data_IF_662084083683
#
_entry.id   IF_662084083683
#
_cell.length_a   1.000
_cell.length_b   1.000
_cell.length_c   1.000
_cell.angle_alpha   90.00
_cell.angle_beta   90.00
_cell.angle_gamma   90.00
#
_symmetry.space_group_name_H-M   'P 1'
#
loop_
_entity.id
_entity.type
_entity.pdbx_description
1 polymer ?
#
# COMPACT_ATOMS: atom_id res chain seq x y z
N UNK A 1 -28.54 23.48 -21.61
CA UNK A 1 -29.65 22.72 -21.35
C UNK A 1 -28.95 21.91 -20.65
N UNK A 2 -28.47 21.76 -19.19
CA UNK A 2 -27.78 20.77 -18.77
C UNK A 2 -29.01 19.70 -18.44
N UNK A 3 -28.20 18.63 -18.08
CA UNK A 3 -28.93 17.16 -17.86
C UNK A 3 -28.42 16.64 -16.89
N UNK A 4 -29.02 16.87 -15.59
CA UNK A 4 -28.75 16.22 -14.15
C UNK A 4 -29.86 14.80 -14.39
N UNK A 5 -28.99 13.47 -14.33
CA UNK A 5 -29.75 12.75 -13.60
C UNK A 5 -29.78 12.09 -12.47
N UNK A 6 -29.67 12.57 -11.73
CA UNK A 6 -29.75 12.00 -9.86
C UNK A 6 -30.45 10.39 -9.53
N UNK A 7 -29.73 10.13 -9.61
CA UNK A 7 -30.28 8.43 -8.79
C UNK A 7 -31.16 8.23 -7.52
N UNK A 8 -32.09 8.45 -7.44
CA UNK A 8 -32.53 8.16 -6.11
C UNK A 8 -32.41 6.72 -5.48
N UNK A 9 -31.46 6.49 -4.21
CA UNK A 9 -31.33 5.42 -3.48
C UNK A 9 -32.14 5.62 -2.52
N UNK A 10 -33.46 4.90 -2.65
CA UNK A 10 -34.21 4.48 -1.34
C UNK A 10 -33.66 2.91 -0.94
N UNK A 11 -33.25 2.81 -0.06
CA UNK A 11 -33.31 1.69 0.62
C UNK A 11 -34.53 1.80 1.23
N UNK A 12 -35.36 0.21 1.46
CA UNK A 12 -35.88 -0.27 1.90
C UNK A 12 -35.31 -0.82 2.87
N UNK A 13 -35.22 -1.01 4.21
CA UNK A 13 -34.67 -1.80 5.19
C UNK A 13 -35.67 -3.20 5.55
N UNK A 14 -35.64 -4.30 5.04
CA UNK A 14 -36.80 -4.90 5.55
C UNK A 14 -35.78 -5.93 5.89
N UNK A 15 -35.48 -5.95 7.65
CA UNK A 15 -35.13 -6.92 8.45
C UNK A 15 -36.13 -7.85 8.89
N UNK A 16 -35.89 -9.10 8.73
CA UNK A 16 -37.27 -10.22 8.70
C UNK A 16 -35.66 -11.14 9.05
N UNK A 17 -35.84 -11.68 10.78
CA UNK A 17 -35.50 -12.63 11.53
C UNK A 17 -36.46 -13.48 11.43
N UNK A 18 -35.96 -14.90 10.62
CA UNK A 18 -36.58 -16.04 11.11
C UNK A 18 -35.37 -17.03 10.99
N UNK A 19 -35.35 -17.96 11.35
CA UNK A 19 -34.64 -19.16 12.55
C UNK A 19 -34.58 -20.33 11.46
N UNK A 20 -33.39 -20.91 11.20
CA UNK A 20 -32.78 -21.54 10.90
C UNK A 20 -33.65 -23.04 9.77
N UNK A 21 -32.33 -24.02 9.09
CA UNK A 21 -32.47 -23.73 8.15
C UNK A 21 -32.85 -25.14 7.06
N UNK A 22 -33.34 -24.88 5.81
CA UNK A 22 -32.41 -26.55 4.83
C UNK A 22 -32.97 -25.75 3.14
N UNK A 23 -31.61 -25.60 2.59
CA UNK A 23 -31.51 -26.88 1.22
C UNK A 23 -32.67 -26.07 -0.07
N UNK A 24 -31.86 -25.14 -0.89
CA UNK A 24 -32.30 -24.93 -2.14
C UNK A 24 -31.70 -23.36 -2.87
N UNK A 25 -30.44 -23.72 -3.39
CA UNK A 25 -29.84 -22.25 -3.49
C UNK A 25 -30.43 -22.04 -5.18
N UNK A 26 -31.58 -21.16 -4.74
CA UNK A 26 -32.24 -20.49 -5.73
C UNK A 26 -31.18 -19.20 -6.25
N UNK A 27 -30.95 -19.82 -7.42
CA UNK A 27 -29.65 -18.74 -8.15
C UNK A 27 -29.98 -17.21 -8.26
N UNK A 28 -30.47 -16.43 -6.87
CA UNK A 28 -31.09 -15.05 -7.08
C UNK A 28 -30.26 -13.95 -7.56
N UNK A 29 -30.15 -14.14 -9.00
CA UNK A 29 -29.76 -12.27 -9.26
C UNK A 29 -28.40 -12.62 -8.94
N UNK A 30 -27.66 -12.57 -10.01
CA UNK A 30 -26.29 -12.03 -10.52
C UNK A 30 -26.43 -10.32 -10.92
N UNK A 31 -25.64 -9.96 -8.88
CA UNK A 31 -25.16 -8.74 -8.61
C UNK A 31 -23.75 -8.76 -9.82
N UNK A 32 -24.07 -8.14 -10.89
CA UNK A 32 -22.81 -7.26 -11.83
C UNK A 32 -22.26 -6.28 -10.46
N UNK A 33 -21.32 -6.60 -9.98
CA UNK A 33 -19.93 -5.79 -8.96
C UNK A 33 -19.82 -5.05 -10.17
N UNK A 34 -19.64 -4.06 -10.01
CA UNK A 34 -18.98 -2.64 -10.76
C UNK A 34 -17.73 -3.42 -10.18
N UNK A 35 -17.31 -4.43 -10.83
CA UNK A 35 -15.56 -4.54 -10.91
C UNK A 35 -15.05 -3.14 -10.78
N UNK A 36 -14.21 -2.90 -9.35
CA UNK A 36 -13.57 -1.12 -10.20
C UNK A 36 -12.48 -1.61 -10.73
N UNK A 37 -12.26 -1.05 -11.87
CA UNK A 37 -11.14 -0.80 -12.70
C UNK A 37 -9.49 -0.15 -12.26
N UNK A 38 -9.65 -0.15 -10.82
CA UNK A 38 -8.60 0.50 -10.45
C UNK A 38 -7.65 -1.11 -9.52
N UNK A 39 -6.17 -1.26 -9.75
CA UNK A 39 -5.98 -2.25 -9.02
C UNK A 39 -4.81 -1.42 -8.68
N UNK A 40 -4.48 -1.99 -7.84
CA UNK A 40 -3.39 -1.59 -6.75
C UNK A 40 -2.26 -2.51 -6.22
N UNK A 41 -1.15 -2.51 -6.29
CA UNK A 41 -0.23 -3.44 -5.14
C UNK A 41 1.01 -3.27 -5.22
N UNK A 42 1.54 -3.84 -3.91
CA UNK A 42 3.09 -4.14 -3.73
C UNK A 42 3.51 -5.17 -4.24
N UNK A 43 5.24 -5.61 -4.48
CA UNK A 43 5.64 -6.63 -4.46
C UNK A 43 5.49 -7.82 -3.08
N UNK A 44 6.09 -6.95 -1.99
CA UNK A 44 6.18 -7.28 -1.13
C UNK A 44 5.68 -6.26 0.06
N UNK A 45 4.59 -6.47 0.88
CA UNK A 45 4.09 -5.46 2.04
C UNK A 45 5.31 -5.22 3.09
N UNK A 46 5.93 -6.40 3.27
CA UNK A 46 7.03 -6.31 4.32
C UNK A 46 8.40 -6.39 4.00
N UNK A 47 9.27 -5.59 4.46
CA UNK A 47 10.95 -5.35 3.75
C UNK A 47 11.29 -4.74 5.20
N UNK A 48 12.91 -5.41 5.35
CA UNK A 48 13.67 -5.50 6.09
C UNK A 48 15.19 -4.19 5.83
N UNK A 49 15.34 -3.35 6.56
CA UNK A 49 16.41 -2.58 6.17
C UNK A 49 17.74 -2.84 7.14
N UNK A 50 18.58 -3.18 7.19
CA UNK A 50 19.51 -3.74 7.28
C UNK A 50 20.75 -2.35 7.58
N UNK A 51 21.07 -2.51 8.61
CA UNK A 51 22.16 -1.08 9.38
C UNK A 51 23.30 -2.62 10.23
N UNK A 52 24.39 -2.08 9.10
CA UNK A 52 25.51 -2.71 10.08
C UNK A 52 26.60 -1.90 10.41
N UNK A 53 27.10 -2.03 12.00
CA UNK A 53 27.80 -1.07 12.52
C UNK A 53 29.04 -1.48 12.36
N UNK A 54 30.25 -1.09 11.57
CA UNK A 54 31.34 -1.35 11.54
C UNK A 54 32.56 -0.70 12.24
N UNK A 55 33.35 -1.66 13.93
CA UNK A 55 34.09 -1.32 14.37
C UNK A 55 35.64 -0.92 14.12
N UNK A 56 36.37 -0.06 13.43
CA UNK A 56 37.52 -0.34 12.78
C UNK A 56 38.89 -0.19 13.75
N UNK A 57 39.18 -0.60 14.03
CA UNK A 57 40.73 -0.70 14.80
C UNK A 57 41.87 -0.80 14.15
N UNK A 58 42.43 0.80 13.29
CA UNK A 58 43.24 1.68 13.11
C UNK A 58 44.69 1.04 13.59
N UNK A 59 44.59 0.53 14.69
CA UNK A 59 45.59 0.42 15.59
C UNK A 59 46.27 1.58 16.63
N UNK A 60 45.45 2.67 16.48
CA UNK A 60 45.27 4.08 17.18
C UNK A 60 44.54 4.33 18.27
N UNK A 61 44.74 5.23 18.67
CA UNK A 61 43.90 5.59 20.28
C UNK A 61 42.39 6.30 19.90
N UNK A 62 41.84 6.13 18.52
CA UNK A 62 40.72 6.26 18.00
C UNK A 62 39.97 5.59 17.83
N UNK A 63 38.72 5.90 18.15
CA UNK A 63 37.45 4.64 18.05
C UNK A 63 36.79 5.30 17.40
N UNK A 64 36.93 4.57 15.67
CA UNK A 64 36.29 4.55 14.45
C UNK A 64 35.45 3.46 14.26
N UNK A 65 34.05 4.28 13.82
CA UNK A 65 33.05 3.61 13.44
C UNK A 65 31.77 4.09 12.34
N UNK A 66 32.05 2.97 11.12
CA UNK A 66 31.40 3.22 10.38
C UNK A 66 30.08 2.30 10.22
N UNK A 67 29.26 3.49 9.52
CA UNK A 67 27.80 2.70 9.32
C UNK A 67 27.36 2.06 7.91
N UNK A 68 27.14 0.81 7.34
CA UNK A 68 26.88 0.82 6.24
C UNK A 68 25.02 0.56 6.40
N UNK A 69 24.11 1.02 5.68
CA UNK A 69 22.90 1.12 5.43
C UNK A 69 22.78 0.72 4.43
N UNK A 70 21.76 -0.71 4.32
CA UNK A 70 21.20 -1.10 3.06
C UNK A 70 19.15 -1.31 3.31
N UNK A 71 18.89 -0.02 3.31
CA UNK A 71 17.26 -0.20 3.08
C UNK A 71 16.61 -0.79 1.75
N UNK A 72 15.46 -1.49 2.07
CA UNK A 72 14.65 -2.50 1.58
C UNK A 72 13.44 -1.51 0.33
N UNK A 73 13.92 -1.50 -0.72
CA UNK A 73 13.10 -1.11 -1.80
C UNK A 73 11.67 -2.31 -2.28
N UNK A 74 10.49 -1.07 -2.26
CA UNK A 74 8.89 -1.48 -2.11
C UNK A 74 8.84 -1.12 -3.61
N UNK A 75 8.60 -1.70 -4.39
CA UNK A 75 7.93 -1.63 -5.99
C UNK A 75 6.40 -1.82 -6.02
N UNK A 76 5.20 -0.90 -6.21
CA UNK A 76 4.71 -0.83 -6.52
C UNK A 76 3.94 -0.32 -7.88
N UNK A 77 2.81 -0.67 -7.90
CA UNK A 77 2.40 -0.49 -9.40
C UNK A 77 0.70 -0.53 -9.31
N UNK A 78 0.24 0.07 -9.91
CA UNK A 78 -1.31 0.53 -10.15
C UNK A 78 -1.43 0.58 -11.71
N UNK A 79 -2.77 0.05 -12.25
CA UNK A 79 -3.57 -0.15 -13.12
C UNK A 79 -5.00 0.61 -13.13
N UNK A 80 -5.31 1.31 -14.00
CA UNK A 80 -6.28 1.96 -14.24
C UNK A 80 -6.29 2.40 -15.41
N UNK A 81 -7.84 2.41 -15.98
CA UNK A 81 -8.03 2.49 -17.56
C UNK A 81 -8.09 4.20 -17.73
N UNK A 82 -7.34 5.06 -18.15
CA UNK A 82 -7.36 6.10 -18.89
C UNK A 82 -7.16 7.58 -17.64
N UNK A 83 -6.42 6.79 -16.29
CA UNK A 83 -6.09 7.65 -15.34
C UNK A 83 -4.98 8.17 -15.14
N UNK A 84 -4.81 9.39 -14.23
CA UNK A 84 -3.45 9.50 -13.79
C UNK A 84 -3.51 8.99 -12.64
N UNK A 85 -2.14 8.47 -11.86
CA UNK A 85 -1.64 7.73 -10.53
C UNK A 85 -0.98 8.57 -9.45
N UNK A 86 -1.18 8.72 -8.51
CA UNK A 86 -0.51 9.08 -7.68
C UNK A 86 -0.55 8.62 -6.56
N UNK A 87 1.01 8.55 -5.48
CA UNK A 87 1.01 7.63 -4.73
C UNK A 87 1.64 9.01 -3.28
N UNK A 88 0.91 8.60 -1.79
CA UNK A 88 1.44 9.21 -0.77
C UNK A 88 1.55 7.76 0.05
N UNK A 89 3.04 7.86 0.22
CA UNK A 89 3.98 6.73 1.35
C UNK A 89 3.40 6.40 2.71
N UNK A 90 2.86 7.83 3.37
CA UNK A 90 2.99 7.91 4.94
C UNK A 90 4.15 8.37 5.53
N UNK A 91 5.08 8.85 4.77
CA UNK A 91 6.45 9.14 5.65
C UNK A 91 6.70 10.70 5.10
N UNK A 92 5.41 11.27 4.51
CA UNK A 92 5.81 12.40 3.67
C UNK A 92 6.27 12.35 2.64
N UNK A 93 6.55 11.76 1.43
CA UNK A 93 7.26 11.60 0.20
C UNK A 93 6.29 10.57 -0.61
N UNK A 94 6.22 11.46 -1.25
CA UNK A 94 4.92 11.58 -2.60
C UNK A 94 5.35 10.73 -4.34
N UNK A 95 4.76 9.71 -5.17
CA UNK A 95 5.38 9.85 -6.49
C UNK A 95 3.80 9.89 -7.41
N UNK A 96 4.04 9.00 -8.86
CA UNK A 96 3.28 9.61 -9.47
C UNK A 96 3.93 8.36 -10.35
N UNK A 97 2.46 8.31 -11.72
CA UNK A 97 2.92 7.07 -12.39
C UNK A 97 2.34 5.48 -12.08
N UNK A 98 2.07 4.87 -13.17
CA UNK A 98 1.48 3.48 -12.93
C UNK A 98 2.71 2.28 -11.91
N UNK A 99 3.89 2.95 -11.83
CA UNK A 99 5.16 1.92 -11.42
C UNK A 99 5.69 3.00 -10.90
N UNK A 100 6.28 2.62 -9.32
CA UNK A 100 7.15 3.70 -8.49
C UNK A 100 7.70 2.87 -7.82
N UNK A 101 8.78 3.12 -7.00
CA UNK A 101 9.74 2.18 -6.22
C UNK A 101 9.81 3.55 -4.68
N UNK A 102 10.00 2.88 -3.82
CA UNK A 102 10.04 3.88 -2.65
C UNK A 102 11.07 2.88 -1.66
N UNK A 103 11.59 4.07 -0.97
CA UNK A 103 12.18 3.30 0.44
C UNK A 103 11.97 4.36 1.53
N UNK A 104 12.08 3.34 2.74
CA UNK A 104 11.83 4.02 3.88
C UNK A 104 12.88 3.88 4.78
N UNK A 105 13.43 5.35 5.34
CA UNK A 105 14.33 5.34 6.26
C UNK A 105 14.35 4.59 7.64
N UNK A 106 13.23 4.95 8.22
CA UNK A 106 12.74 4.67 9.31
C UNK A 106 11.76 3.39 9.55
N UNK A 107 12.24 2.01 10.31
CA UNK A 107 11.27 1.00 10.62
C UNK A 107 10.08 1.25 11.50
N UNK A 108 8.80 0.72 11.24
CA UNK A 108 7.39 1.19 11.44
C UNK A 108 6.61 0.49 10.15
N UNK A 109 4.99 0.81 10.73
CA UNK A 109 4.26 0.70 9.70
C UNK A 109 3.58 1.81 9.03
N UNK A 110 3.49 1.61 7.91
CA UNK A 110 3.34 2.96 6.59
C UNK A 110 2.07 2.32 6.09
N UNK A 111 0.84 3.42 5.65
CA UNK A 111 -0.15 3.52 4.94
C UNK A 111 0.01 4.37 3.81
N UNK A 112 0.22 3.40 2.74
CA UNK A 112 0.41 3.95 1.37
C UNK A 112 -0.96 3.97 0.88
N UNK A 113 -0.82 5.34 0.66
CA UNK A 113 -2.47 5.67 -0.77
C UNK A 113 -1.88 6.08 -1.64
N UNK A 114 -2.97 5.63 -2.42
CA UNK A 114 -2.49 5.47 -4.39
C UNK A 114 -4.53 5.53 -4.41
N UNK A 115 -3.90 6.90 -4.99
CA UNK A 115 -5.17 7.73 -6.01
C UNK A 115 -5.12 7.59 -8.00
N UNK A 116 -6.36 6.83 -7.89
CA UNK A 116 -6.38 7.35 -9.51
C UNK A 116 -7.33 7.93 -9.49
N UNK A 117 -7.10 9.14 -10.54
CA UNK A 117 -7.72 10.00 -11.20
C UNK A 117 -8.22 9.80 -12.66
N UNK A 118 -9.46 9.37 -12.82
CA UNK A 118 -10.17 9.42 -14.03
C UNK A 118 -10.80 10.79 -14.47
N UNK A 119 -11.60 11.00 -15.95
CA UNK A 119 -11.86 12.18 -15.93
C UNK A 119 -14.07 12.16 -15.48
N UNK A 120 -13.71 10.69 -14.91
CA UNK A 120 -15.31 9.92 -14.47
C UNK A 120 -15.13 10.06 -13.21
N UNK A 121 -14.12 9.42 -12.81
CA UNK A 121 -14.10 8.89 -11.07
C UNK A 121 -12.63 9.24 -10.37
N UNK A 122 -12.63 9.15 -9.35
CA UNK A 122 -11.48 9.49 -8.38
C UNK A 122 -11.63 8.27 -7.44
N UNK A 123 -10.45 7.50 -7.54
CA UNK A 123 -10.95 5.69 -6.89
C UNK A 123 -9.51 6.59 -5.86
N UNK A 124 -9.81 5.57 -4.49
CA UNK A 124 -8.64 5.35 -3.39
C UNK A 124 -8.07 4.37 -3.36
N UNK A 125 -7.25 3.91 -3.22
CA UNK A 125 -6.89 2.20 -1.95
C UNK A 125 -5.82 2.67 -1.63
N UNK A 126 -5.72 2.11 -0.07
CA UNK A 126 -4.24 2.04 1.02
C UNK A 126 -3.60 0.76 0.89
N UNK A 127 -2.69 0.34 0.78
CA UNK A 127 -1.73 -0.53 0.77
C UNK A 127 -0.71 -0.53 2.08
N UNK A 128 -0.83 -1.35 3.46
CA UNK A 128 -0.29 -1.29 4.41
C UNK A 128 1.33 -1.80 4.42
N UNK A 129 2.18 -0.97 4.70
CA UNK A 129 3.65 -1.61 4.68
C UNK A 129 4.04 -1.70 6.11
N UNK A 130 5.26 -2.73 6.55
CA UNK A 130 5.69 -3.03 7.29
C UNK A 130 7.33 -2.79 7.02
N UNK A 131 8.03 -2.47 7.72
CA UNK A 131 9.37 -2.06 7.85
C UNK A 131 10.32 -2.32 8.67
N UNK A 132 10.53 -3.36 8.69
CA UNK A 132 11.74 -3.41 10.12
C UNK A 132 12.59 -3.35 9.75
N UNK A 133 13.64 -3.76 10.77
CA UNK A 133 15.25 -3.41 11.17
C UNK A 133 15.57 -4.34 11.55
N UNK A 134 17.12 -4.66 10.84
CA UNK A 134 17.71 -6.02 11.44
C UNK A 134 19.22 -4.63 11.67
N UNK A 135 19.75 -4.95 12.98
CA UNK A 135 21.15 -4.42 13.55
C UNK A 135 22.12 -5.28 13.84
N UNK A 136 23.19 -5.30 12.84
CA UNK A 136 24.59 -5.54 13.61
C UNK A 136 25.74 -4.67 13.90
N UNK A 137 27.02 -5.47 14.55
CA UNK A 137 27.79 -4.59 14.52
C UNK A 137 29.26 -5.63 14.30
N UNK A 138 29.83 -5.38 13.75
CA UNK A 138 30.51 -6.19 13.16
C UNK A 138 31.97 -5.50 13.99
N UNK A 139 33.40 -6.48 14.63
CA UNK A 139 34.46 -6.26 15.10
C UNK A 139 34.97 -6.81 14.04
N UNK A 140 35.97 -5.95 13.35
CA UNK A 140 37.48 -6.39 12.33
C UNK A 140 38.26 -6.59 13.51
N UNK A 141 39.13 -8.05 13.69
CA UNK A 141 39.85 -8.43 14.17
C UNK A 141 41.31 -8.58 13.06
#
# INVERSE_FOLDING_TARGET
>A
MRVVIGAVFGVLMVTLLLSTPMLGALDLIGFSSEESSFEAKVDYPVGTNIYTLVEIDEGDNNEETSVTIISHEFVFSAVSENAAITWDFGDGNTASGAITSHQYDEPGEYVVMVTSLSPNAVETTEIPITVHLEASAEVDN
#
